data_IF_905201181573
#
_entry.id   IF_905201181573
#
_cell.length_a   1.000
_cell.length_b   1.000
_cell.length_c   1.000
_cell.angle_alpha   90.00
_cell.angle_beta   90.00
_cell.angle_gamma   90.00
#
_symmetry.space_group_name_H-M   'P 1'
#
loop_
_entity.id
_entity.type
_entity.pdbx_description
1 polymer ?
#
# COMPACT_ATOMS: atom_id res chain seq x y z
N UNK A 1 -8.83 -6.73 5.96
CA UNK A 1 -7.43 -6.38 5.87
C UNK A 1 -6.91 -6.81 6.62
N UNK A 2 -6.79 -7.50 7.48
CA UNK A 2 -5.82 -8.80 8.00
C UNK A 2 -5.38 -10.05 6.80
N UNK A 3 -6.18 -10.11 6.40
CA UNK A 3 -5.64 -11.21 5.29
C UNK A 3 -4.74 -10.66 4.35
N UNK A 4 -4.60 -9.08 3.71
CA UNK A 4 -3.85 -8.33 2.43
C UNK A 4 -2.50 -8.20 3.32
N UNK A 5 -2.84 -7.98 5.19
CA UNK A 5 -1.44 -7.69 5.72
C UNK A 5 -0.98 -9.20 6.04
N UNK A 6 -1.70 -10.40 5.91
CA UNK A 6 -0.84 -11.88 6.05
C UNK A 6 -0.62 -12.35 4.43
N UNK A 7 -0.83 -11.43 3.83
CA UNK A 7 -1.29 -12.37 2.07
C UNK A 7 0.35 -12.54 1.47
N UNK A 8 1.82 -12.04 2.26
CA UNK A 8 2.89 -12.20 2.27
C UNK A 8 3.46 -13.75 2.71
N UNK A 9 3.03 -13.38 3.90
CA UNK A 9 3.00 -15.51 4.69
C UNK A 9 2.59 -16.69 4.26
N UNK A 10 1.65 -16.29 2.76
CA UNK A 10 1.06 -17.82 2.19
C UNK A 10 1.98 -18.26 1.45
N UNK A 11 2.20 -19.36 1.42
CA UNK A 11 3.55 -20.39 1.04
C UNK A 11 2.58 -20.83 -0.59
N UNK A 12 3.11 -20.18 -1.67
CA UNK A 12 2.99 -20.74 -3.27
C UNK A 12 3.32 -21.93 -3.32
N UNK A 13 2.85 -22.70 -4.25
CA UNK A 13 3.32 -23.64 -4.58
C UNK A 13 4.35 -23.47 -5.95
N UNK A 14 5.55 -24.25 -5.72
CA UNK A 14 6.62 -24.02 -6.61
C UNK A 14 7.50 -22.38 -6.38
N UNK A 15 7.29 -21.37 -5.29
CA UNK A 15 8.16 -20.60 -4.78
C UNK A 15 8.65 -21.01 -3.30
N UNK A 16 10.05 -21.09 -3.49
CA UNK A 16 11.20 -22.14 -2.31
C UNK A 16 11.45 -20.70 -1.68
N UNK A 17 10.99 -19.89 -1.31
CA UNK A 17 11.16 -18.50 -0.46
C UNK A 17 9.56 -18.78 0.48
N UNK A 18 10.57 -19.19 1.67
CA UNK A 18 9.53 -19.08 3.00
C UNK A 18 9.91 -17.84 3.14
N UNK A 19 9.12 -17.06 2.85
CA UNK A 19 9.20 -15.78 4.00
C UNK A 19 8.84 -15.61 5.01
N UNK A 20 10.26 -15.51 5.72
CA UNK A 20 10.48 -15.53 7.06
C UNK A 20 10.20 -13.65 7.35
N UNK A 21 9.00 -13.61 7.51
CA UNK A 21 8.33 -12.27 7.76
C UNK A 21 8.24 -12.39 9.33
N UNK A 22 9.03 -11.21 9.86
CA UNK A 22 9.62 -10.75 11.22
C UNK A 22 8.49 -9.94 11.83
N UNK A 23 8.02 -9.47 12.70
CA UNK A 23 7.39 -8.28 13.35
C UNK A 23 8.93 -7.85 14.32
N UNK A 24 8.62 -6.46 14.53
CA UNK A 24 8.01 -5.76 13.79
C UNK A 24 8.32 -5.58 12.31
N UNK A 25 7.04 -5.16 11.58
CA UNK A 25 7.05 -5.02 10.31
C UNK A 25 6.18 -3.54 9.92
N UNK A 26 6.37 -3.26 8.50
CA UNK A 26 5.74 -2.08 7.95
C UNK A 26 4.89 -2.42 6.68
N UNK A 27 3.75 -2.36 6.71
CA UNK A 27 2.55 -2.82 5.49
C UNK A 27 2.31 -1.68 4.82
N UNK A 28 2.57 -1.33 3.69
CA UNK A 28 1.89 -0.67 2.79
C UNK A 28 0.56 -1.50 1.85
N UNK A 29 -0.81 -1.52 2.75
CA UNK A 29 -2.10 -1.75 1.76
C UNK A 29 -2.52 -0.68 0.65
N UNK A 30 -1.88 -0.76 -0.68
CA UNK A 30 -2.41 0.18 -1.92
C UNK A 30 -3.45 -0.33 -2.68
N UNK A 31 -4.33 -0.34 -3.00
CA UNK A 31 -5.66 -1.10 -3.33
C UNK A 31 -6.98 -0.10 -4.18
N UNK A 32 -7.64 -0.35 -4.66
CA UNK A 32 -8.44 0.62 -5.09
C UNK A 32 -10.09 1.33 -4.33
N UNK A 33 -9.51 0.71 -3.32
CA UNK A 33 -10.42 1.46 -1.69
C UNK A 33 -9.65 1.41 -0.58
N UNK A 34 -8.52 0.84 -0.68
CA UNK A 34 -7.57 1.37 0.60
C UNK A 34 -5.97 2.01 0.14
N UNK A 35 -5.92 2.89 0.96
CA UNK A 35 -3.98 3.61 0.53
C UNK A 35 -3.73 3.45 1.92
N UNK A 36 -3.13 2.66 2.96
CA UNK A 36 -3.00 2.93 4.43
C UNK A 36 -1.24 2.00 4.43
N UNK A 37 -0.40 3.01 5.39
CA UNK A 37 0.53 2.37 6.06
C UNK A 37 0.69 1.90 7.30
N UNK A 38 0.74 0.43 7.86
CA UNK A 38 0.28 0.22 9.10
C UNK A 38 1.68 -0.71 9.44
N UNK A 39 1.93 -0.67 10.86
CA UNK A 39 2.84 -0.75 11.67
C UNK A 39 2.15 -2.05 12.57
N UNK A 40 2.52 -3.23 12.29
CA UNK A 40 2.51 -4.47 12.32
C UNK A 40 3.29 -5.07 13.64
N UNK A 41 3.19 -4.68 15.30
CA UNK A 41 3.99 -5.40 16.31
C UNK A 41 4.12 -6.74 16.34
N UNK A 42 2.75 -7.55 16.48
CA UNK A 42 2.07 -8.90 16.42
C UNK A 42 1.00 -9.03 15.22
N UNK A 43 0.44 -10.06 15.89
CA UNK A 43 -0.43 -10.61 15.32
C UNK A 43 -1.94 -9.93 15.47
N UNK A 44 -1.82 -9.18 16.50
CA UNK A 44 -2.98 -8.63 17.08
C UNK A 44 -2.39 -7.28 17.38
N UNK A 45 -1.77 -6.56 17.34
CA UNK A 45 -1.53 -5.32 17.65
C UNK A 45 -0.65 -5.14 16.08
N UNK A 46 -2.00 -4.11 15.68
CA UNK A 46 -1.80 -3.18 14.62
C UNK A 46 -1.95 -1.77 14.93
N UNK A 47 -0.98 -0.92 14.26
CA UNK A 47 -1.02 0.49 14.40
C UNK A 47 -1.20 1.43 12.79
N UNK A 48 -1.92 2.00 12.74
CA UNK A 48 -2.32 2.66 11.13
C UNK A 48 -1.54 4.14 11.29
N UNK A 49 -0.18 4.08 10.83
CA UNK A 49 0.67 4.95 10.69
C UNK A 49 0.00 6.32 10.28
N UNK A 50 -0.10 5.90 8.67
CA UNK A 50 -0.98 6.79 7.50
C UNK A 50 -2.06 6.44 7.22
N UNK A 51 -2.98 6.92 7.16
CA UNK A 51 -4.07 6.74 6.37
C UNK A 51 -4.51 7.64 5.06
N UNK A 52 -5.42 7.35 4.14
CA UNK A 52 -5.76 8.68 3.12
C UNK A 52 -6.93 9.33 4.05
N UNK A 53 -6.16 10.59 3.38
CA UNK A 53 -7.51 11.32 3.93
C UNK A 53 -8.85 11.42 3.27
N UNK A 54 -8.83 11.01 2.05
CA UNK A 54 -9.84 11.56 0.73
C UNK A 54 -10.39 10.23 -0.05
N UNK A 55 -9.78 9.78 -1.01
CA UNK A 55 -9.69 9.10 -1.99
C UNK A 55 -8.85 7.84 -1.65
N UNK A 56 -8.80 6.58 -2.12
CA UNK A 56 -7.82 5.56 -2.12
C UNK A 56 -6.88 6.08 -3.94
N UNK A 57 -5.45 5.73 -3.18
CA UNK A 57 -4.84 6.18 -5.01
C UNK A 57 -4.88 5.05 -6.05
N UNK A 58 -5.77 4.14 -5.86
CA UNK A 58 -6.51 2.82 -6.82
C UNK A 58 -7.45 3.80 -7.53
N UNK A 59 -8.45 4.38 -6.72
CA UNK A 59 -9.44 5.03 -7.19
C UNK A 59 -9.05 6.49 -7.95
N UNK A 60 -8.46 7.15 -7.56
CA UNK A 60 -7.75 8.54 -8.02
C UNK A 60 -7.34 7.84 -9.38
N UNK A 61 -6.44 7.25 -9.95
CA UNK A 61 -5.73 6.54 -10.86
C UNK A 61 -6.62 6.58 -11.76
N UNK A 62 -8.12 5.49 -11.43
CA UNK A 62 -8.41 5.16 -12.23
C UNK A 62 -9.45 6.31 -12.59
N UNK A 63 -10.14 7.34 -11.78
CA UNK A 63 -11.00 8.54 -12.09
C UNK A 63 -9.63 9.21 -12.73
N UNK A 64 -8.76 9.14 -12.88
CA UNK A 64 -7.81 10.47 -13.90
C UNK A 64 -7.80 9.83 -14.86
N UNK A 65 -7.39 8.24 -14.82
CA UNK A 65 -7.82 7.29 -15.88
C UNK A 65 -8.54 7.36 -17.10
N UNK A 66 -9.75 7.18 -16.36
CA UNK A 66 -11.14 8.01 -17.15
C UNK A 66 -11.26 9.40 -17.99
N UNK A 67 -10.60 10.10 -17.50
CA UNK A 67 -10.35 11.70 -17.61
C UNK A 67 -9.71 11.61 -19.14
N UNK A 68 -8.96 10.60 -19.18
CA UNK A 68 -7.35 10.97 -19.93
C UNK A 68 -8.00 10.03 -20.79
N UNK A 69 -9.59 9.12 -20.93
CA UNK A 69 -10.17 8.60 -22.27
C UNK A 69 -10.26 7.19 -22.33
N UNK A 70 -9.41 6.55 -21.19
CA UNK A 70 -8.91 4.99 -20.92
C UNK A 70 -10.97 4.74 -20.07
N UNK A 71 -10.77 3.26 -20.82
CA UNK A 71 -12.18 2.68 -21.27
C UNK A 71 -12.07 1.33 -20.49
N UNK A 72 -12.75 0.68 -19.52
CA UNK A 72 -12.61 -0.67 -19.52
C UNK A 72 -12.94 -0.86 -17.61
N UNK A 73 -12.66 -1.98 -16.98
CA UNK A 73 -12.81 -2.18 -15.98
C UNK A 73 -11.33 -2.18 -14.99
N UNK A 74 -10.24 -2.49 -15.46
CA UNK A 74 -9.21 -1.95 -14.89
C UNK A 74 -8.10 -1.30 -15.33
N UNK A 75 -8.43 0.00 -15.14
CA UNK A 75 -7.72 1.00 -15.75
C UNK A 75 -6.71 1.67 -14.83
N UNK A 76 -6.29 1.26 -13.93
CA UNK A 76 -4.60 1.50 -13.24
C UNK A 76 -4.13 0.67 -14.08
N UNK A 77 -4.14 -0.72 -14.23
CA UNK A 77 -3.16 -1.28 -14.73
C UNK A 77 -3.04 -1.06 -16.62
N UNK A 78 -4.03 -0.71 -17.05
CA UNK A 78 -4.40 0.23 -18.30
C UNK A 78 -3.45 1.35 -18.65
N UNK A 79 -3.48 1.91 -17.58
CA UNK A 79 -2.90 3.61 -17.39
C UNK A 79 -1.13 2.99 -17.86
N UNK A 80 -1.53 1.90 -16.40
CA UNK A 80 0.20 1.48 -16.26
C UNK A 80 1.21 1.07 -17.22
N UNK A 81 0.10 0.41 -18.23
CA UNK A 81 0.55 -0.46 -19.92
C UNK A 81 0.81 0.67 -20.50
N UNK A 82 0.13 1.44 -20.71
CA UNK A 82 0.39 2.97 -21.39
C UNK A 82 1.29 3.78 -21.37
N UNK A 83 1.62 4.04 -20.60
CA UNK A 83 2.86 4.92 -19.89
C UNK A 83 3.95 3.79 -20.16
N UNK A 84 4.25 2.12 -20.11
CA UNK A 84 4.81 1.60 -20.15
C UNK A 84 5.52 1.64 -21.49
N UNK A 85 4.04 1.79 -22.56
CA UNK A 85 4.61 1.69 -24.32
C UNK A 85 5.13 3.02 -24.78
N UNK A 86 5.14 4.10 -24.28
CA UNK A 86 6.18 5.40 -24.47
C UNK A 86 7.56 4.86 -24.62
N UNK A 87 7.73 5.55 -25.44
CA UNK A 87 9.45 5.70 -26.02
C UNK A 87 10.37 5.99 -25.00
N UNK A 88 11.58 5.32 -24.51
CA UNK A 88 12.25 5.81 -23.56
C UNK A 88 13.03 7.30 -23.64
N UNK A 89 13.14 7.41 -25.47
CA UNK A 89 13.15 9.04 -25.42
C UNK A 89 12.50 9.80 -24.56
N UNK A 90 11.02 9.75 -24.66
CA UNK A 90 10.05 10.69 -24.25
C UNK A 90 9.83 10.65 -22.94
N UNK A 91 10.02 9.13 -22.75
CA UNK A 91 9.94 9.25 -20.60
C UNK A 91 11.21 10.15 -20.41
N UNK A 92 12.75 10.04 -20.82
CA UNK A 92 13.66 10.71 -20.60
C UNK A 92 13.20 12.75 -20.57
N UNK A 93 12.59 12.79 -21.35
CA UNK A 93 11.91 14.35 -21.51
C UNK A 93 11.12 14.65 -20.59
N UNK A 94 10.15 14.16 -20.76
CA UNK A 94 8.95 13.83 -19.86
C UNK A 94 9.45 14.04 -17.85
N UNK A 95 10.61 13.45 -17.87
CA UNK A 95 11.11 12.95 -16.34
C UNK A 95 11.91 14.50 -16.37
N UNK A 96 11.83 15.16 -16.88
CA UNK A 96 13.00 16.41 -16.69
C UNK A 96 12.00 17.41 -16.16
N UNK A 97 10.31 17.35 -17.05
CA UNK A 97 9.96 18.41 -16.74
C UNK A 97 9.22 18.54 -15.52
N UNK A 98 8.83 19.91 -14.55
CA UNK A 98 8.40 20.09 -13.77
C UNK A 98 6.92 20.20 -13.72
N UNK A 99 5.75 20.21 -12.82
CA UNK A 99 4.23 20.07 -13.08
C UNK A 99 4.38 21.38 -11.97
N UNK A 100 4.61 22.08 -11.15
CA UNK A 100 4.56 23.11 -10.02
C UNK A 100 3.50 23.94 -10.80
N UNK A 101 4.21 24.54 -11.31
CA UNK A 101 3.56 25.42 -12.18
C UNK A 101 3.31 25.25 -13.69
N UNK A 102 2.70 25.95 -14.60
CA UNK A 102 2.16 25.79 -15.99
C UNK A 102 2.69 26.35 -17.07
N UNK A 103 4.56 26.66 -16.19
CA UNK A 103 5.10 27.68 -17.13
C UNK A 103 6.25 26.45 -18.18
N UNK A 104 5.60 25.22 -18.51
CA UNK A 104 6.32 23.52 -18.45
C UNK A 104 5.65 24.36 -20.45
N UNK A 105 6.24 23.16 -21.10
CA UNK A 105 5.71 23.38 -22.57
C UNK A 105 4.19 22.81 -22.69
N UNK A 106 4.27 21.94 -21.78
CA UNK A 106 2.95 21.08 -21.96
C UNK A 106 1.75 22.36 -21.58
N UNK A 107 1.78 23.51 -20.93
CA UNK A 107 0.97 24.11 -19.72
C UNK A 107 0.39 23.06 -18.72
N UNK A 108 0.57 22.23 -18.22
CA UNK A 108 0.23 21.93 -17.44
C UNK A 108 0.76 21.33 -15.95
N UNK A 109 -0.16 21.62 -14.81
CA UNK A 109 -0.12 22.15 -13.31
C UNK A 109 -0.25 20.69 -12.89
N UNK A 110 0.29 19.64 -12.25
CA UNK A 110 0.33 18.67 -11.19
C UNK A 110 1.42 19.27 -9.75
N UNK A 111 0.91 19.23 -8.51
CA UNK A 111 1.08 19.69 -7.43
C UNK A 111 1.26 18.69 -6.43
N UNK A 112 1.98 18.03 -5.79
CA UNK A 112 2.10 17.29 -4.41
C UNK A 112 1.25 18.04 -3.51
N UNK A 113 -0.32 16.83 -3.42
CA UNK A 113 -0.58 17.20 -1.89
C UNK A 113 0.80 17.49 -0.88
N UNK A 114 0.26 18.49 -0.16
CA UNK A 114 0.79 18.60 1.60
C UNK A 114 2.30 18.59 1.41
N UNK A 115 2.46 18.79 0.26
CA UNK A 115 4.00 19.45 0.12
C UNK A 115 4.55 21.03 1.00
N UNK A 116 4.99 20.56 2.35
CA UNK A 116 5.22 22.00 3.00
C UNK A 116 6.51 22.17 3.03
N UNK A 117 6.28 23.95 2.33
CA UNK A 117 7.04 24.42 1.68
C UNK A 117 7.17 25.55 2.31
N UNK A 118 7.42 25.71 4.09
CA UNK A 118 8.08 26.85 4.52
C UNK A 118 8.16 25.89 5.62
N UNK A 119 7.93 24.77 6.30
CA UNK A 119 8.12 24.56 7.69
C UNK A 119 9.32 23.01 7.91
N UNK A 120 10.36 23.17 8.52
CA UNK A 120 11.31 22.40 9.00
C UNK A 120 10.50 21.76 9.86
N UNK A 121 9.50 21.35 10.81
CA UNK A 121 8.96 21.04 11.48
C UNK A 121 8.14 19.49 10.71
N UNK A 122 8.26 18.64 11.42
CA UNK A 122 7.49 17.36 10.85
C UNK A 122 6.24 17.65 11.14
N UNK A 123 5.24 17.11 10.71
CA UNK A 123 3.69 16.95 10.96
C UNK A 123 3.28 16.19 12.51
N UNK A 124 2.66 16.60 12.94
CA UNK A 124 2.03 15.56 13.76
C UNK A 124 1.34 14.68 13.66
N UNK A 125 0.09 15.11 12.43
CA UNK A 125 -0.32 14.09 12.05
C UNK A 125 -0.04 13.43 10.32
N UNK A 126 -0.05 12.61 9.87
CA UNK A 126 0.55 12.15 8.41
C UNK A 126 -0.25 11.66 7.91
N UNK A 127 -0.59 12.21 6.45
CA UNK A 127 -1.99 11.49 5.66
C UNK A 127 -1.32 11.57 4.20
N UNK A 128 -1.86 10.52 3.67
CA UNK A 128 -2.19 10.53 2.31
C UNK A 128 -3.20 11.76 1.60
N UNK A 129 -3.46 12.21 0.47
CA UNK A 129 -4.10 12.70 0.08
C UNK A 129 -4.38 12.71 -1.79
N UNK A 130 -5.27 12.28 -2.04
CA UNK A 130 -5.08 12.34 -3.79
C UNK A 130 -5.95 12.50 -4.71
N UNK A 131 -7.31 13.27 -4.20
CA UNK A 131 -8.24 14.12 -4.70
C UNK A 131 -7.89 14.99 -5.51
N UNK A 132 -7.15 15.89 -5.11
CA UNK A 132 -6.66 17.14 -5.80
C UNK A 132 -6.48 16.71 -7.35
N UNK A 133 -5.56 15.25 -7.67
CA UNK A 133 -5.73 15.11 -9.15
C UNK A 133 -6.19 15.24 -10.10
N UNK A 134 -7.57 14.66 -10.01
CA UNK A 134 -9.02 14.67 -10.75
C UNK A 134 -9.26 16.42 -10.96
N UNK A 135 -9.27 16.55 -9.81
CA UNK A 135 -9.19 18.20 -10.43
C UNK A 135 -8.71 18.59 -11.60
N UNK A 136 -7.04 18.76 -11.34
CA UNK A 136 -5.97 19.44 -11.89
C UNK A 136 -6.15 18.17 -13.28
N UNK A 137 -6.49 17.48 -13.60
CA UNK A 137 -6.60 16.76 -15.07
C UNK A 137 -8.16 17.60 -16.25
N UNK A 138 -8.87 17.84 -15.18
CA UNK A 138 -10.20 17.95 -15.62
C UNK A 138 -9.80 19.35 -15.90
N UNK A 139 -9.34 20.35 -15.41
CA UNK A 139 -9.21 21.79 -15.52
C UNK A 139 -8.51 21.84 -16.93
N UNK A 140 -7.09 20.85 -16.64
CA UNK A 140 -5.85 20.65 -17.88
C UNK A 140 -6.94 20.78 -19.21
N UNK A 141 -7.49 19.76 -19.10
CA UNK A 141 -8.37 18.71 -20.65
C UNK A 141 -9.28 20.21 -20.77
N UNK A 142 -10.36 20.78 -20.52
CA UNK A 142 -10.80 21.98 -20.82
C UNK A 142 -10.14 23.32 -21.25
N UNK A 143 -8.86 23.54 -21.00
CA UNK A 143 -7.91 24.35 -21.43
C UNK A 143 -7.28 23.89 -22.13
N UNK A 144 -6.77 22.76 -22.98
CA UNK A 144 -6.00 22.60 -23.97
C UNK A 144 -6.51 21.30 -24.76
N UNK A 145 -6.02 21.43 -26.40
CA UNK A 145 -6.08 20.29 -26.93
C UNK A 145 -5.46 18.76 -25.87
N UNK A 146 -6.17 17.73 -26.12
CA UNK A 146 -5.43 16.83 -25.87
C UNK A 146 -5.12 15.97 -27.06
N UNK A 147 -3.78 15.81 -27.48
CA UNK A 147 -3.08 15.59 -28.45
C UNK A 147 -2.63 14.37 -27.54
N UNK A 148 -2.31 12.66 -28.54
CA UNK A 148 -1.33 11.60 -28.03
C UNK A 148 -0.42 12.39 -27.15
N UNK A 149 0.47 13.35 -27.83
CA UNK A 149 1.76 13.28 -26.68
C UNK A 149 1.19 13.95 -25.37
N UNK A 150 0.32 15.12 -25.25
CA UNK A 150 -0.14 15.63 -24.13
C UNK A 150 -0.54 14.87 -23.07
N UNK A 151 -1.37 14.12 -23.62
CA UNK A 151 -2.04 12.57 -23.63
C UNK A 151 -0.73 11.49 -22.40
N UNK A 152 -0.18 11.29 -23.41
CA UNK A 152 1.14 10.75 -22.85
C UNK A 152 2.17 11.42 -21.75
N UNK A 153 2.16 12.43 -22.36
CA UNK A 153 2.76 13.25 -20.62
C UNK A 153 2.07 13.23 -19.54
N UNK A 154 0.35 13.84 -19.26
CA UNK A 154 -0.02 13.81 -18.56
C UNK A 154 -0.19 12.31 -17.85
N UNK A 155 0.06 11.34 -18.53
CA UNK A 155 -0.36 10.13 -17.28
C UNK A 155 1.00 9.60 -16.94
N UNK A 156 1.85 10.07 -17.86
CA UNK A 156 3.27 9.91 -17.00
C UNK A 156 3.38 10.96 -15.55
N UNK A 157 3.12 11.90 -16.28
CA UNK A 157 3.38 12.94 -14.72
C UNK A 157 2.82 12.77 -13.70
N UNK A 158 1.47 11.80 -14.04
CA UNK A 158 -0.32 11.41 -13.00
C UNK A 158 0.76 10.57 -12.52
N UNK A 159 0.91 9.65 -12.73
CA UNK A 159 1.47 7.71 -12.46
C UNK A 159 3.06 8.34 -11.36
N UNK A 160 3.85 9.41 -12.05
CA UNK A 160 4.84 9.75 -11.22
C UNK A 160 4.61 10.67 -9.56
N UNK A 161 3.61 11.44 -9.88
CA UNK A 161 3.13 12.43 -8.80
C UNK A 161 2.46 12.30 -7.74
N UNK A 162 1.46 10.98 -8.25
CA UNK A 162 1.44 9.90 -6.83
C UNK A 162 1.90 8.79 -6.65
N UNK A 163 2.92 8.22 -7.00
CA UNK A 163 3.62 7.30 -6.36
C UNK A 163 4.43 7.99 -5.80
N UNK A 164 4.93 9.30 -6.17
CA UNK A 164 5.88 10.10 -5.15
C UNK A 164 5.26 11.11 -4.08
N UNK A 165 3.79 11.17 -4.36
CA UNK A 165 3.17 11.61 -2.84
C UNK A 165 3.57 10.20 -1.90
N UNK A 166 3.32 9.07 -2.46
CA UNK A 166 3.04 8.24 -1.72
C UNK A 166 4.80 7.94 -0.94
N UNK A 167 5.37 7.50 -1.16
CA UNK A 167 6.79 7.30 -1.28
C UNK A 167 7.44 8.85 0.11
N UNK A 168 7.16 10.25 -0.09
CA UNK A 168 7.22 10.90 0.59
C UNK A 168 6.53 11.00 1.96
N UNK A 169 5.11 10.52 1.82
CA UNK A 169 4.51 10.35 3.10
C UNK A 169 5.43 9.46 3.74
N UNK A 170 5.89 8.36 3.33
CA UNK A 170 6.11 7.37 3.94
C UNK A 170 7.82 7.62 4.91
N UNK A 171 8.33 8.51 3.23
CA UNK A 171 9.71 9.04 4.18
C UNK A 171 9.63 9.99 5.51
N UNK A 172 8.70 10.91 5.38
CA UNK A 172 8.42 11.84 6.65
C UNK A 172 7.59 10.54 7.90
N UNK A 173 7.20 9.70 7.75
CA UNK A 173 6.79 8.65 8.64
C UNK A 173 8.47 8.33 9.39
N UNK A 174 9.21 7.83 8.21
CA UNK A 174 10.48 7.33 8.55
C UNK A 174 11.64 8.20 9.92
N UNK A 175 11.35 9.59 9.07
CA UNK A 175 11.75 10.78 10.07
C UNK A 175 11.00 10.99 10.97
N UNK A 176 9.82 10.96 10.95
CA UNK A 176 8.98 11.00 12.43
C UNK A 176 9.61 9.94 13.47
N UNK A 177 9.26 8.77 13.15
CA UNK A 177 9.46 7.73 13.99
C UNK A 177 10.63 6.86 14.28
N UNK A 178 11.52 7.28 13.63
CA UNK A 178 13.16 7.09 13.63
C UNK A 178 13.44 7.95 14.80
N UNK A 179 13.18 9.48 14.88
CA UNK A 179 13.73 10.26 15.52
C UNK A 179 12.69 10.04 16.93
N UNK A 180 13.86 10.06 17.92
CA UNK A 180 13.33 9.75 19.69
C UNK A 180 13.06 11.52 19.84
N UNK A 181 12.10 11.65 20.47
CA UNK A 181 12.03 13.39 20.52
C UNK A 181 12.37 13.46 21.99
N UNK A 182 12.80 12.62 22.96
CA UNK A 182 12.74 12.73 24.51
C UNK A 182 14.54 12.48 24.68
N UNK A 183 15.24 11.40 23.56
CA UNK A 183 16.41 11.52 24.08
C UNK A 183 17.53 12.00 22.82
N UNK A 184 16.97 12.68 21.33
CA UNK A 184 18.11 13.11 20.23
C UNK A 184 18.74 11.39 19.32
N UNK A 185 18.42 10.56 19.97
CA UNK A 185 19.11 9.39 20.04
C UNK A 185 18.16 8.76 18.19
N UNK A 186 19.02 7.86 17.42
CA UNK A 186 18.31 7.26 16.55
C UNK A 186 18.06 6.08 16.84
N UNK A 187 16.99 5.51 18.15
CA UNK A 187 15.97 4.77 18.68
C UNK A 187 14.69 4.51 18.80
N UNK A 188 14.35 5.32 17.92
CA UNK A 188 12.58 5.31 17.20
C UNK A 188 12.16 3.88 16.99
N UNK A 189 10.62 3.72 16.67
CA UNK A 189 10.13 2.46 16.75
C UNK A 189 10.05 1.64 15.11
N UNK A 190 10.45 2.48 14.60
CA UNK A 190 10.88 2.17 13.04
C UNK A 190 11.85 1.54 12.79
N UNK A 191 12.92 1.99 13.57
CA UNK A 191 14.40 1.39 13.79
C UNK A 191 14.82 0.14 13.44
N UNK A 192 13.46 -0.60 14.84
CA UNK A 192 14.12 -2.19 14.59
C UNK A 192 13.11 -2.59 13.28
N UNK A 193 12.51 -1.94 12.33
CA UNK A 193 11.78 -2.73 11.18
C UNK A 193 12.50 -2.95 10.50
N UNK A 194 12.39 -3.83 10.18
CA UNK A 194 13.35 -4.74 8.72
C UNK A 194 12.99 -5.27 7.41
N UNK A 195 11.67 -5.43 7.98
CA UNK A 195 10.67 -6.19 6.42
C UNK A 195 9.60 -4.98 6.22
N UNK A 196 9.38 -4.95 5.13
CA UNK A 196 8.31 -3.75 4.27
C UNK A 196 7.69 -4.53 3.13
N UNK A 197 6.35 -4.56 3.45
CA UNK A 197 5.77 -5.00 2.68
C UNK A 197 4.71 -4.01 1.94
N UNK A 198 4.39 -4.55 0.70
CA UNK A 198 3.54 -3.61 -0.34
C UNK A 198 2.55 -4.77 -1.14
N UNK A 199 1.16 -4.54 -0.79
CA UNK A 199 0.02 -5.30 -0.74
C UNK A 199 -0.92 -4.86 -1.21
N UNK A 200 -1.87 -5.12 -2.21
CA UNK A 200 -3.11 -4.69 -3.30
C UNK A 200 -2.85 -4.30 -4.44
N UNK A 201 -4.08 -4.19 -5.07
CA UNK A 201 -4.49 -4.18 -6.83
C UNK A 201 -3.10 -2.82 -6.71
N UNK A 202 -3.06 -1.57 -6.17
CA UNK A 202 -2.17 -0.75 -7.05
C UNK A 202 -0.41 -1.64 -6.70
N UNK A 203 -0.08 -2.44 -5.45
CA UNK A 203 1.09 -2.50 -5.73
C UNK A 203 1.51 -3.29 -6.51
N UNK A 204 0.79 -4.13 -7.16
CA UNK A 204 0.93 -4.51 -8.52
C UNK A 204 2.03 -4.11 -10.17
N UNK A 205 1.50 -2.17 -9.91
CA UNK A 205 2.55 -1.40 -10.64
C UNK A 205 3.87 -1.42 -10.42
N UNK A 206 4.72 -1.50 -11.12
CA UNK A 206 6.14 -1.31 -11.47
C UNK A 206 6.85 -0.76 -11.17
N UNK A 207 6.58 1.15 -10.91
CA UNK A 207 6.24 2.28 -11.27
C UNK A 207 6.42 2.54 -9.77
N UNK A 208 5.45 2.09 -8.85
CA UNK A 208 5.40 2.04 -7.49
C UNK A 208 6.58 1.33 -7.03
N UNK A 209 6.60 0.07 -7.30
CA UNK A 209 7.49 -0.78 -6.35
C UNK A 209 9.00 -0.15 -6.85
N UNK A 210 9.42 0.18 -8.26
CA UNK A 210 10.70 0.73 -8.44
C UNK A 210 10.91 2.11 -7.67
N UNK A 211 10.11 3.06 -7.22
CA UNK A 211 10.01 3.93 -6.41
C UNK A 211 10.40 3.57 -5.19
N UNK A 212 9.63 2.92 -4.52
CA UNK A 212 9.74 2.30 -2.98
C UNK A 212 11.22 1.59 -2.76
N UNK A 213 11.52 1.04 -3.69
CA UNK A 213 12.66 0.03 -3.72
C UNK A 213 14.06 0.76 -3.54
N UNK A 214 13.74 1.87 -4.59
CA UNK A 214 15.15 3.10 -4.96
C UNK A 214 14.92 4.56 -4.33
N UNK A 215 13.59 4.87 -4.04
CA UNK A 215 13.48 6.43 -3.46
C UNK A 215 13.84 6.78 -2.22
N UNK A 216 12.80 5.58 -1.47
CA UNK A 216 12.51 5.64 -0.19
C UNK A 216 13.82 5.12 0.54
N UNK A 217 14.00 6.07 1.57
CA UNK A 217 15.58 5.94 2.14
C UNK A 217 14.92 5.67 3.93
N UNK A 218 15.11 4.87 4.23
CA UNK A 218 14.43 4.53 5.65
C UNK A 218 15.51 4.81 6.96
N UNK A 219 16.97 5.12 6.20
CA UNK A 219 18.04 5.03 6.76
C UNK A 219 18.65 3.94 7.71
N UNK A 220 18.16 2.96 7.48
CA UNK A 220 18.90 1.42 7.49
C UNK A 220 18.33 0.77 6.56
N UNK A 221 18.59 -0.32 5.83
CA UNK A 221 18.65 -1.66 5.07
C UNK A 221 17.17 -1.90 5.17
N UNK A 222 16.14 -2.13 4.28
CA UNK A 222 14.88 -3.01 4.21
C UNK A 222 14.69 -4.17 3.48
N UNK A 223 14.26 -4.98 4.38
CA UNK A 223 13.80 -6.20 2.53
C UNK A 223 12.51 -5.60 2.21
N UNK A 224 12.01 -5.68 1.07
CA UNK A 224 10.99 -5.30 0.35
C UNK A 224 10.18 -6.50 -0.28
N UNK A 225 9.17 -6.65 0.37
CA UNK A 225 8.68 -7.94 -0.28
C UNK A 225 6.99 -7.14 -0.74
N UNK A 226 6.75 -7.87 -2.01
CA UNK A 226 5.87 -7.34 -2.68
C UNK A 226 5.24 -8.88 -3.33
N UNK A 227 4.29 -9.38 -2.41
CA UNK A 227 3.00 -10.24 -3.00
C UNK A 227 2.70 -11.19 -4.61
N UNK A 228 2.94 -11.95 -4.31
CA UNK A 228 2.28 -12.29 -6.11
C UNK A 228 0.93 -11.48 -6.24
N UNK A 229 0.48 -11.16 -7.71
CA UNK A 229 -0.32 -10.35 -8.25
C UNK A 229 -1.62 -10.95 -7.71
N UNK A 230 -1.94 -12.34 -7.56
CA UNK A 230 -2.94 -12.99 -7.46
C UNK A 230 -3.09 -12.98 -6.09
N UNK A 231 -2.77 -12.88 -4.75
CA UNK A 231 -2.97 -12.60 -3.88
C UNK A 231 -2.78 -10.97 -2.86
N UNK A 232 -2.82 -9.91 -4.25
CA UNK A 232 -2.63 -8.49 -3.70
C UNK A 232 -4.38 -7.96 -4.28
N UNK A 233 -5.15 -8.89 -5.10
CA UNK A 233 -6.51 -8.74 -4.84
C UNK A 233 -7.18 -9.22 -4.11
N UNK A 234 -8.33 -8.87 -3.71
CA UNK A 234 -9.90 -9.74 -2.64
C UNK A 234 -9.91 -11.25 -3.05
N UNK A 235 -9.27 -12.06 -2.36
CA UNK A 235 -9.13 -12.83 -2.40
C UNK A 235 -9.78 -14.50 -1.04
N UNK A 236 -9.93 -15.77 -1.37
CA UNK A 236 -10.21 -16.35 0.02
C UNK A 236 -9.04 -16.72 0.41
N UNK A 237 -8.26 -16.98 0.30
CA UNK A 237 -7.14 -17.69 0.18
C UNK A 237 -6.16 -17.13 1.19
N UNK A 238 -6.43 -15.68 1.36
CA UNK A 238 -5.65 -14.70 2.33
C UNK A 238 -6.62 -14.22 3.58
N UNK A 239 -7.70 -14.94 3.49
CA UNK A 239 -8.83 -15.13 4.60
C UNK A 239 -8.64 -16.75 5.46
N UNK A 240 -8.56 -17.52 4.36
CA UNK A 240 -8.25 -18.55 4.99
C UNK A 240 -6.74 -18.82 5.90
N UNK A 241 -6.01 -18.27 5.05
CA UNK A 241 -4.10 -17.73 5.90
C UNK A 241 -4.45 -17.06 7.14
N UNK A 242 -5.02 -16.03 7.16
CA UNK A 242 -5.34 -15.17 8.50
C UNK A 242 -6.10 -16.19 9.37
N UNK A 243 -6.90 -16.89 9.00
CA UNK A 243 -7.35 -17.76 9.99
C UNK A 243 -6.66 -18.64 10.45
N UNK A 244 -5.78 -19.09 9.88
CA UNK A 244 -4.84 -19.99 10.33
C UNK A 244 -3.81 -19.24 11.25
N UNK A 245 -3.36 -18.48 10.66
CA UNK A 245 -2.19 -17.47 11.56
C UNK A 245 -2.95 -17.50 13.21
N UNK A 246 -4.61 -16.89 13.06
CA UNK A 246 -5.18 -16.47 14.54
C UNK A 246 -5.13 -17.84 15.54
N UNK A 247 -5.89 -18.77 14.33
CA UNK A 247 -6.25 -20.20 15.16
C UNK A 247 -5.08 -20.95 15.73
N UNK A 248 -3.71 -20.98 14.98
CA UNK A 248 -2.36 -21.82 15.56
C UNK A 248 -1.27 -20.88 16.28
N UNK A 249 -1.87 -19.19 15.87
CA UNK A 249 -1.04 -18.43 16.96
C UNK A 249 -1.13 -17.84 18.40
N UNK A 250 -2.77 -17.75 18.22
CA UNK A 250 -3.52 -17.45 19.02
C UNK A 250 -4.65 -18.06 20.25
N UNK A 251 -4.99 -19.56 19.24
CA UNK A 251 -5.42 -20.39 20.16
C UNK A 251 -7.06 -19.99 19.99
N UNK A 252 -7.63 -19.33 18.95
CA UNK A 252 -8.96 -18.13 18.95
C UNK A 252 -9.61 -18.85 18.06
N UNK A 253 -10.77 -18.95 18.41
CA UNK A 253 -12.06 -18.88 17.06
C UNK A 253 -13.17 -18.06 17.25
N UNK A 254 -14.41 -17.68 16.16
CA UNK A 254 -15.50 -17.24 16.40
C UNK A 254 -16.58 -18.20 16.88
N UNK A 255 -17.53 -17.63 17.43
CA UNK A 255 -18.87 -18.47 17.59
C UNK A 255 -19.72 -18.46 16.62
N UNK A 256 -20.46 -19.09 16.65
CA UNK A 256 -21.51 -19.48 15.89
C UNK A 256 -22.51 -17.91 15.38
N UNK A 257 -22.47 -17.35 16.69
CA UNK A 257 -23.62 -16.23 16.37
C UNK A 257 -22.87 -14.97 16.20
N UNK A 258 -21.89 -15.10 15.40
CA UNK A 258 -21.33 -13.94 15.09
C UNK A 258 -21.51 -12.65 13.81
N UNK A 259 -22.10 -11.83 13.40
CA UNK A 259 -22.54 -10.72 13.13
C UNK A 259 -21.48 -9.86 12.05
N UNK A 260 -22.25 -9.65 10.61
CA UNK A 260 -21.15 -8.74 10.23
C UNK A 260 -20.52 -7.40 10.48
N UNK A 261 -19.45 -7.05 10.86
CA UNK A 261 -19.03 -5.70 11.20
C UNK A 261 -18.48 -4.62 10.18
N UNK A 262 -19.28 -3.71 10.32
CA UNK A 262 -19.58 -2.72 8.82
C UNK A 262 -18.25 -1.89 8.63
N UNK A 263 -17.99 -1.40 10.08
CA UNK A 263 -16.91 -0.74 10.15
C UNK A 263 -15.80 -1.26 11.46
N UNK A 264 -14.66 -2.41 11.23
CA UNK A 264 -13.98 -3.62 12.03
C UNK A 264 -12.65 -2.24 11.73
N UNK A 265 -12.38 -1.67 13.21
CA UNK A 265 -10.61 -0.80 13.13
C UNK A 265 -10.14 -2.00 13.24
N UNK A 266 -8.97 -1.76 12.59
CA UNK A 266 -7.72 -3.39 12.72
C UNK A 266 -7.09 -2.95 14.25
N UNK A 267 -7.29 -2.00 14.94
CA UNK A 267 -6.48 -2.03 16.45
C UNK A 267 -7.61 -2.98 17.34
N UNK A 268 -8.53 -3.23 17.00
CA UNK A 268 -10.01 -4.11 17.58
C UNK A 268 -9.51 -5.36 16.89
N UNK A 269 -9.34 -5.69 16.86
CA UNK A 269 -9.24 -7.34 16.23
C UNK A 269 -9.61 -8.26 17.05
N UNK A 270 -8.81 -8.01 18.35
CA UNK A 270 -9.63 -9.04 19.22
C UNK A 270 -10.12 -8.34 20.73
N UNK A 271 -10.80 -7.21 20.35
CA UNK A 271 -12.13 -6.32 21.10
C UNK A 271 -13.38 -6.44 21.12
N UNK A 272 -13.53 -7.00 19.66
CA UNK A 272 -14.74 -7.20 19.08
C UNK A 272 -15.24 -8.14 20.04
N UNK A 273 -16.70 -8.56 20.13
CA UNK A 273 -17.37 -9.54 21.10
C UNK A 273 -17.82 -10.99 19.83
N UNK A 274 -17.48 -12.56 20.27
CA UNK A 274 -17.51 -13.67 19.76
C UNK A 274 -16.62 -14.48 19.46
N UNK A 275 -15.36 -13.58 20.17
CA UNK A 275 -13.99 -14.59 20.60
C UNK A 275 -14.04 -15.95 21.33
N UNK A 276 -13.63 -17.08 20.72
CA UNK A 276 -14.11 -18.01 21.91
C UNK A 276 -12.29 -18.88 21.83
N UNK A 277 -12.05 -19.13 23.33
CA UNK A 277 -10.27 -19.72 23.38
C UNK A 277 -10.57 -21.60 22.89
N UNK A 278 -9.95 -21.48 22.15
CA UNK A 278 -9.85 -23.12 21.91
C UNK A 278 -8.94 -24.03 22.89
N UNK A 279 -9.52 -24.95 23.54
CA UNK A 279 -8.85 -26.00 23.79
C UNK A 279 -7.96 -26.45 23.62
N UNK A 280 -7.23 -27.07 24.71
CA UNK A 280 -5.40 -27.94 23.86
C UNK A 280 -6.45 -29.11 23.04
N UNK A 281 -7.15 -30.17 23.48
CA UNK A 281 -7.47 -31.05 23.31
C UNK A 281 -8.31 -30.90 21.89
N UNK A 282 -9.26 -29.77 21.32
CA UNK A 282 -9.88 -29.24 20.69
C UNK A 282 -8.70 -28.75 19.60
N UNK A 283 -7.64 -28.05 20.02
CA UNK A 283 -6.84 -27.77 18.87
C UNK A 283 -6.27 -28.74 18.35
N UNK A 284 -5.53 -29.85 19.38
CA UNK A 284 -4.59 -31.19 18.94
C UNK A 284 -5.74 -32.04 18.25
N UNK A 285 -6.60 -32.13 18.58
CA UNK A 285 -7.73 -33.36 17.52
C UNK A 285 -7.89 -32.57 15.72
N UNK A 286 -7.50 -30.90 15.76
CA UNK A 286 -7.84 -30.49 14.40
C UNK A 286 -6.57 -30.50 14.29
N UNK A 287 -5.58 -30.51 14.60
CA UNK A 287 -3.89 -30.50 14.06
C UNK A 287 -3.55 -31.66 13.54
N UNK A 288 -3.79 -32.76 14.40
CA UNK A 288 -3.12 -33.83 14.80
C UNK A 288 -3.79 -34.63 13.82
N UNK A 289 -5.12 -34.54 13.06
CA UNK A 289 -5.72 -34.97 12.00
C UNK A 289 -4.97 -34.45 10.60
N UNK A 290 -4.45 -33.52 10.45
CA UNK A 290 -3.21 -32.93 9.43
C UNK A 290 -1.89 -34.10 9.59
N UNK A 291 -1.10 -34.48 10.68
CA UNK A 291 -0.26 -35.27 10.20
C UNK A 291 -0.81 -37.32 10.04
N UNK A 292 -1.82 -37.24 10.22
CA UNK A 292 -2.67 -38.44 9.43
C UNK A 292 -2.55 -38.85 7.95
N UNK A 293 -2.94 -37.34 7.42
CA UNK A 293 -3.12 -37.96 5.87
C UNK A 293 -1.92 -37.14 5.16
N UNK A 294 -1.11 -36.82 5.94
CA UNK A 294 0.47 -36.35 5.17
C UNK A 294 1.23 -37.04 5.15
N UNK A 295 1.44 -38.43 5.59
CA UNK A 295 2.13 -39.87 5.59
C UNK A 295 1.64 -40.01 4.06
N UNK A 296 2.88 -40.40 2.96
CA UNK A 296 2.50 -41.05 1.72
C UNK A 296 1.84 -42.43 1.73
#
# INVERSE_FOLDING_TARGET
MLGHLLAPKIPLKGSQLDIDLKYPFLSLLCSGGHTMLVLLTSLTEHEVIIDTLDIAAGDSLDKCARELGFTGNMLGPELERYVSNISIEQKQRFSQINTHDDTNEFKFRLRMPMRNTKRRKIPEKIEFAFASFLSSIKTYKELNVFTEENRQFVAFKLQEVIFNHIVDRIQVAFLKYNSNEETGLTAGRFVQVKDFVCSGGVAANKVLRHKLLHDLKAGHSLNFHFPDLSLCTDNATMIGNAGIEVFESLRKTSCLSMLPIRKWPMNDLLRVDGWQDVSEDEYNAITHAKIEQSSP
#
